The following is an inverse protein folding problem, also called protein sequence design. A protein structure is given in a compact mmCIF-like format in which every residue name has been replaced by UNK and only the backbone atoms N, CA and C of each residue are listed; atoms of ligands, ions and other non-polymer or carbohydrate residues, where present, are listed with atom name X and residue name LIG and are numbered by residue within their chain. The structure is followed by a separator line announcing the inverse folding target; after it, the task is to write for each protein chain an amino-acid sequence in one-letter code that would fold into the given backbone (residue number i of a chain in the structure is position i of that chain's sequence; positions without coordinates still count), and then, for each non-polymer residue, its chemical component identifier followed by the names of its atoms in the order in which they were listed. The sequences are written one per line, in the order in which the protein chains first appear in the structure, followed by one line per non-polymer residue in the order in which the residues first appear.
data_IF_201109825007
#
_entry.id   IF_201109825007
#
_cell.length_a   1.000
_cell.length_b   1.000
_cell.length_c   1.000
_cell.angle_alpha   90.00
_cell.angle_beta   90.00
_cell.angle_gamma   90.00
#
_symmetry.space_group_name_H-M   'P 1'
#
loop_
_entity.id
_entity.type
_entity.pdbx_description
1 polymer ?
#
# COMPACT_ATOMS: atom_id res chain seq x y z
N UNK A 1 13.91 -4.42 3.92
CA UNK A 1 12.58 -4.35 3.83
C UNK A 1 11.69 -3.33 4.31
N UNK A 2 11.01 -1.96 3.73
CA UNK A 2 10.14 -1.38 4.61
C UNK A 2 9.08 -1.68 5.31
N UNK A 3 9.35 -1.66 6.64
CA UNK A 3 8.50 -2.39 7.76
C UNK A 3 6.49 -2.41 7.36
N UNK A 4 6.34 -0.91 6.36
CA UNK A 4 5.15 -1.07 6.44
C UNK A 4 4.61 -1.79 4.98
N UNK A 5 5.83 -2.16 4.14
CA UNK A 5 5.16 -3.36 3.16
C UNK A 5 5.06 -4.63 3.94
N UNK A 6 5.78 -4.88 4.89
CA UNK A 6 6.12 -6.41 6.00
C UNK A 6 4.73 -6.54 6.17
N UNK A 7 4.12 -5.14 7.10
CA UNK A 7 2.64 -5.50 8.10
C UNK A 7 2.06 -5.82 6.78
N UNK A 8 1.86 -5.26 5.79
CA UNK A 8 0.62 -5.01 4.87
C UNK A 8 0.87 -6.71 3.88
N UNK A 9 2.14 -7.65 4.28
CA UNK A 9 2.07 -8.39 3.38
C UNK A 9 1.35 -9.50 4.68
N UNK A 10 1.85 -9.61 6.14
CA UNK A 10 1.41 -10.51 7.32
C UNK A 10 -0.21 -10.47 7.50
N UNK A 11 -0.91 -9.33 6.98
CA UNK A 11 -2.31 -8.75 6.76
C UNK A 11 -2.78 -9.63 5.58
N UNK A 12 -2.21 -9.98 4.96
CA UNK A 12 -2.51 -10.39 3.43
C UNK A 12 -2.29 -11.97 3.70
N UNK A 13 -1.34 -12.48 4.52
CA UNK A 13 -0.99 -13.82 4.87
C UNK A 13 -2.25 -14.36 5.72
N UNK A 14 -2.91 -13.69 6.69
CA UNK A 14 -3.70 -13.83 7.80
C UNK A 14 -5.14 -14.20 6.53
N UNK A 15 -5.22 -12.87 6.00
CA UNK A 15 -6.36 -13.57 4.85
C UNK A 15 -6.43 -14.34 4.21
N UNK A 16 -5.38 -14.65 3.67
CA UNK A 16 -5.05 -16.09 3.10
C UNK A 16 -5.23 -17.77 3.60
N UNK A 17 -4.74 -17.55 5.00
CA UNK A 17 -5.44 -18.45 5.82
C UNK A 17 -6.64 -18.61 6.71
N UNK A 18 -7.08 -17.62 6.32
CA UNK A 18 -8.47 -17.27 6.77
C UNK A 18 -9.75 -17.67 5.27
N UNK A 19 -9.60 -17.28 4.14
CA UNK A 19 -10.17 -17.64 3.39
C UNK A 19 -8.88 -18.37 2.29
N UNK A 20 -9.00 -19.70 1.66
CA UNK A 20 -7.71 -20.41 0.64
C UNK A 20 -8.86 -19.49 -0.63
N UNK A 21 -9.44 -19.43 -1.11
CA UNK A 21 -10.36 -19.33 -2.38
C UNK A 21 -9.88 -18.17 -2.65
N UNK A 22 -9.17 -16.85 -2.08
CA UNK A 22 -8.53 -16.19 -2.68
C UNK A 22 -7.42 -16.11 -2.98
N UNK A 23 -6.67 -17.30 -3.10
CA UNK A 23 -5.21 -17.87 -4.06
C UNK A 23 -5.60 -18.40 -5.28
N UNK A 24 -6.64 -18.52 -5.32
CA UNK A 24 -7.36 -19.03 -6.77
C UNK A 24 -8.34 -18.11 -7.59
N UNK A 25 -8.34 -16.98 -7.69
CA UNK A 25 -8.43 -15.78 -8.14
C UNK A 25 -7.45 -15.86 -9.53
N UNK A 26 -7.99 -15.02 -10.07
CA UNK A 26 -7.00 -14.60 -11.80
C UNK A 26 -5.98 -13.69 -11.21
N UNK A 27 -6.26 -12.73 -10.41
CA UNK A 27 -4.99 -11.57 -9.95
C UNK A 27 -4.28 -12.67 -9.06
N UNK A 28 -4.07 -13.77 -8.40
CA UNK A 28 -3.29 -13.99 -7.52
C UNK A 28 -2.86 -15.13 -8.05
N UNK A 29 -2.36 -15.41 -9.67
CA UNK A 29 -2.23 -16.35 -10.17
C UNK A 29 -0.39 -16.38 -10.48
N UNK A 30 0.34 -15.21 -10.62
CA UNK A 30 1.74 -14.96 -10.59
C UNK A 30 1.85 -15.52 -8.80
N UNK A 31 1.15 -15.59 -7.83
CA UNK A 31 1.70 -15.92 -6.61
C UNK A 31 1.59 -17.47 -6.16
N UNK A 32 0.49 -18.02 -7.22
CA UNK A 32 0.76 -19.27 -7.03
C UNK A 32 1.74 -20.08 -7.46
N UNK A 33 1.70 -20.05 -9.02
CA UNK A 33 3.05 -19.64 -9.43
C UNK A 33 4.49 -19.78 -9.04
N UNK A 34 4.62 -19.14 -8.31
CA UNK A 34 5.73 -18.42 -7.47
C UNK A 34 5.98 -19.65 -6.49
N UNK A 35 4.74 -20.00 -5.42
CA UNK A 35 4.41 -20.80 -4.25
C UNK A 35 5.02 -21.85 -4.86
N UNK A 36 4.16 -22.30 -6.02
CA UNK A 36 4.88 -23.75 -6.73
C UNK A 36 6.14 -24.04 -6.69
N UNK A 37 6.64 -22.64 -7.44
CA UNK A 37 8.20 -23.00 -8.24
C UNK A 37 9.10 -23.46 -6.64
N UNK A 38 8.66 -22.27 -5.72
CA UNK A 38 9.19 -22.82 -4.30
C UNK A 38 8.86 -24.33 -3.79
N UNK A 39 8.49 -25.57 -4.04
CA UNK A 39 7.80 -26.22 -3.84
C UNK A 39 6.72 -26.45 -2.69
N UNK A 40 5.73 -25.19 -2.83
CA UNK A 40 4.84 -25.04 -1.87
C UNK A 40 3.63 -26.06 -2.13
N UNK A 41 2.69 -25.79 -1.26
CA UNK A 41 1.86 -26.49 -1.70
C UNK A 41 0.22 -25.77 -1.26
N UNK A 42 -0.33 -25.22 -2.08
CA UNK A 42 -1.83 -24.31 -1.97
C UNK A 42 -3.15 -25.90 -1.50
N UNK A 43 -3.47 -25.30 -0.87
CA UNK A 43 -5.01 -25.72 -0.78
C UNK A 43 -6.01 -25.35 -1.48
N UNK A 44 -6.78 -26.80 -1.70
CA UNK A 44 -7.87 -26.58 -2.82
C UNK A 44 -9.15 -25.68 -2.77
N UNK A 45 -9.48 -25.20 -3.44
CA UNK A 45 -10.74 -24.21 -3.11
C UNK A 45 -11.67 -25.31 -2.67
N UNK A 46 -12.64 -24.76 -1.36
CA UNK A 46 -13.35 -25.54 -1.18
C UNK A 46 -14.90 -24.93 -1.67
N UNK A 47 -15.26 -25.89 -2.41
CA UNK A 47 -16.21 -25.66 -3.66
C UNK A 47 -17.48 -26.01 -2.22
N UNK A 48 -18.46 -24.33 -2.27
CA UNK A 48 -19.56 -24.28 -1.85
C UNK A 48 -20.17 -25.13 -2.90
N UNK A 49 -21.32 -26.11 -2.96
CA UNK A 49 -21.79 -26.94 -3.77
C UNK A 49 -22.34 -25.75 -5.13
N UNK A 50 -22.11 -26.62 -6.19
CA UNK A 50 -23.05 -26.65 -7.13
C UNK A 50 -24.86 -27.29 -7.23
N UNK A 51 -25.43 -26.58 -7.77
CA UNK A 51 -26.26 -27.28 -8.71
C UNK A 51 -26.81 -26.10 -10.09
N UNK A 52 -26.33 -26.74 -10.73
CA UNK A 52 -26.94 -27.45 -11.55
C UNK A 52 -27.84 -26.65 -12.35
N UNK A 53 -27.70 -26.78 -13.78
CA UNK A 53 -27.43 -26.17 -15.25
C UNK A 53 -29.43 -27.06 -15.57
N UNK A 54 -30.29 -25.78 -15.61
CA UNK A 54 -31.43 -26.13 -16.80
C UNK A 54 -31.88 -24.90 -17.60
N UNK A 55 -32.22 -25.16 -19.32
CA UNK A 55 -32.57 -24.45 -19.65
C UNK A 55 -34.03 -24.11 -20.02
N UNK A 56 -34.29 -22.78 -19.88
CA UNK A 56 -35.64 -22.42 -20.52
C UNK A 56 -35.50 -20.79 -20.83
N UNK A 57 -35.71 -20.16 -21.97
CA UNK A 57 -36.33 -19.13 -22.06
C UNK A 57 -37.54 -18.49 -21.34
N UNK A 58 -37.76 -17.59 -21.08
CA UNK A 58 -38.99 -16.51 -21.55
C UNK A 58 -38.32 -14.71 -20.60
N UNK A 59 -39.24 -14.10 -21.91
CA UNK A 59 -38.92 -12.55 -21.32
C UNK A 59 -40.30 -12.61 -20.66
N UNK A 60 -40.51 -11.70 -19.33
CA UNK A 60 -40.86 -10.60 -19.23
C UNK A 60 -40.56 -9.73 -18.10
N UNK A 61 -40.29 -8.38 -18.27
CA UNK A 61 -41.03 -7.12 -17.37
C UNK A 61 -41.01 -6.92 -15.92
N UNK A 62 -40.88 -6.09 -15.37
CA UNK A 62 -41.35 -5.31 -14.45
C UNK A 62 -41.40 -5.73 -12.98
N UNK A 63 -40.75 -4.58 -12.10
CA UNK A 63 -41.37 -4.90 -10.57
C UNK A 63 -40.73 -5.05 -9.04
N UNK A 64 -39.69 -4.62 -8.59
CA UNK A 64 -39.01 -4.26 -7.25
C UNK A 64 -39.70 -5.07 -6.24
N UNK A 65 -39.06 -5.73 -5.31
CA UNK A 65 -38.36 -5.15 -3.72
C UNK A 65 -37.54 -6.03 -3.09
N UNK A 66 -36.50 -4.52 -3.09
CA UNK A 66 -35.89 -4.70 -2.12
C UNK A 66 -36.37 -4.93 -0.51
N UNK A 67 -35.45 -5.85 -0.16
CA UNK A 67 -34.94 -5.57 1.57
C UNK A 67 -33.55 -6.16 1.53
N UNK A 68 -32.64 -5.74 1.87
CA UNK A 68 -32.18 -5.23 3.14
C UNK A 68 -31.53 -6.03 3.67
N UNK A 69 -30.18 -5.63 3.47
CA UNK A 69 -29.03 -6.00 4.13
C UNK A 69 -28.11 -4.78 4.26
N UNK A 70 -28.26 -3.77 5.34
CA UNK A 70 -27.45 -2.28 5.59
C UNK A 70 -26.36 -3.43 6.34
N UNK A 71 -25.67 -3.20 5.87
CA UNK A 71 -23.94 -3.34 6.20
C UNK A 71 -23.76 -1.42 6.91
N UNK A 72 -23.80 -0.77 7.67
CA UNK A 72 -23.40 0.19 7.86
C UNK A 72 -22.15 0.68 7.60
N UNK A 73 -21.93 1.26 6.17
CA UNK A 73 -21.23 2.03 5.59
C UNK A 73 -21.45 3.33 6.48
N UNK A 74 -20.43 3.82 7.15
CA UNK A 74 -20.47 5.57 7.39
C UNK A 74 -20.29 6.16 6.82
N UNK A 75 -21.96 6.32 6.47
CA UNK A 75 -22.45 7.81 5.11
C UNK A 75 -21.90 9.03 5.68
N UNK A 76 -20.55 8.88 4.96
CA UNK A 76 -20.00 10.33 5.63
C UNK A 76 -20.30 11.42 4.73
N UNK A 77 -20.74 12.67 4.34
CA UNK A 77 -21.61 13.30 3.36
C UNK A 77 -20.24 14.19 3.22
N UNK A 78 -19.13 13.43 2.58
CA UNK A 78 -18.09 13.99 1.92
C UNK A 78 -17.94 13.68 0.48
N UNK A 79 -18.07 12.37 -0.14
CA UNK A 79 -18.22 11.82 -1.41
C UNK A 79 -19.28 12.42 -2.65
N UNK A 80 -19.16 14.13 -2.67
CA UNK A 80 -19.34 14.38 -4.35
C UNK A 80 -18.65 15.02 -4.79
N UNK A 81 -17.30 15.21 -4.93
CA UNK A 81 -16.91 16.06 -5.94
C UNK A 81 -16.62 15.44 -7.00
N UNK A 82 -17.58 16.50 -7.78
CA UNK A 82 -17.44 15.66 -9.25
C UNK A 82 -16.52 16.33 -9.88
N UNK A 83 -15.36 15.61 -9.89
CA UNK A 83 -14.29 15.65 -10.77
C UNK A 83 -14.66 15.03 -12.48
N UNK A 84 -14.34 16.57 -13.09
CA UNK A 84 -15.02 16.42 -14.28
C UNK A 84 -14.08 15.52 -15.50
N UNK A 85 -14.91 14.49 -16.17
CA UNK A 85 -14.17 13.25 -16.74
C UNK A 85 -13.88 13.55 -17.69
N UNK A 86 -14.19 15.25 -18.42
CA UNK A 86 -14.17 15.36 -20.28
C UNK A 86 -13.12 14.52 -20.75
N UNK A 87 -13.20 13.75 -21.46
CA UNK A 87 -12.10 13.29 -22.57
C UNK A 87 -11.70 12.17 -22.04
N UNK A 88 -12.03 11.78 -20.93
CA UNK A 88 -12.26 9.99 -19.96
C UNK A 88 -12.57 8.91 -20.80
N UNK A 89 -11.34 8.20 -21.39
CA UNK A 89 -12.51 7.05 -21.94
C UNK A 89 -12.26 5.58 -21.38
N UNK A 90 -12.62 4.31 -21.64
CA UNK A 90 -12.77 3.66 -21.50
C UNK A 90 -11.06 2.54 -21.71
N UNK A 91 -10.31 2.02 -20.60
CA UNK A 91 -9.39 1.21 -20.86
C UNK A 91 -9.60 0.11 -22.03
N UNK A 92 -8.54 -0.18 -22.75
CA UNK A 92 -8.30 -0.87 -23.70
C UNK A 92 -7.49 -2.17 -23.00
N UNK A 93 -8.51 -3.44 -23.68
CA UNK A 93 -8.89 -4.68 -22.89
C UNK A 93 -8.28 -5.34 -23.77
N UNK A 94 -7.58 -5.08 -25.07
CA UNK A 94 -6.59 -6.38 -26.24
C UNK A 94 -5.67 -6.98 -25.60
N UNK A 95 -5.34 -7.99 -26.04
CA UNK A 95 -4.18 -8.91 -25.54
C UNK A 95 -3.02 -8.00 -25.79
N UNK A 96 -2.21 -7.96 -25.08
CA UNK A 96 -0.87 -7.53 -24.78
C UNK A 96 0.10 -7.15 -26.25
N UNK A 97 -0.16 -6.21 -27.07
CA UNK A 97 1.14 -6.28 -28.39
C UNK A 97 2.47 -7.01 -28.34
N UNK A 98 3.36 -7.07 -29.08
CA UNK A 98 4.44 -7.79 -29.40
C UNK A 98 5.37 -6.78 -29.03
N UNK A 99 6.41 -7.15 -28.39
CA UNK A 99 7.36 -5.68 -27.92
C UNK A 99 9.28 -6.29 -27.97
N UNK A 100 8.92 -7.51 -29.05
CA UNK A 100 10.20 -7.99 -29.42
C UNK A 100 11.08 -8.52 -28.30
N UNK A 101 12.03 -9.54 -28.21
CA UNK A 101 12.99 -9.60 -27.71
C UNK A 101 14.14 -9.24 -27.21
N UNK A 102 14.49 -8.90 -25.86
CA UNK A 102 15.21 -7.96 -25.39
C UNK A 102 16.56 -8.59 -25.59
N UNK A 103 16.64 -10.22 -25.52
CA UNK A 103 17.84 -10.65 -25.01
C UNK A 103 18.89 -11.07 -26.59
N UNK A 104 17.88 -10.98 -27.84
CA UNK A 104 17.85 -10.83 -29.10
C UNK A 104 19.27 -10.63 -29.60
N UNK A 105 20.32 -11.13 -30.26
CA UNK A 105 21.36 -10.27 -30.68
C UNK A 105 21.39 -9.53 -31.64
N UNK A 106 21.54 -8.17 -31.96
CA UNK A 106 21.36 -7.39 -33.07
C UNK A 106 22.30 -7.39 -33.49
N UNK A 107 22.08 -7.99 -34.89
CA UNK A 107 23.39 -7.52 -36.19
C UNK A 107 22.98 -6.20 -36.70
N UNK A 108 24.66 -5.93 -37.45
CA UNK A 108 24.29 -4.50 -38.18
C UNK A 108 23.28 -4.41 -39.41
N UNK A 109 23.18 -5.87 -40.16
CA UNK A 109 21.91 -5.47 -40.79
C UNK A 109 20.34 -5.37 -40.44
N UNK A 110 20.42 -5.87 -39.19
CA UNK A 110 19.22 -6.03 -38.42
C UNK A 110 19.00 -4.63 -38.14
N UNK A 111 19.94 -3.61 -37.78
CA UNK A 111 19.95 -2.29 -37.50
C UNK A 111 18.86 -1.44 -38.61
N UNK A 112 20.05 -1.46 -39.29
CA UNK A 112 19.75 -1.14 -40.86
C UNK A 112 18.05 -1.20 -41.18
N UNK A 113 17.76 -2.55 -41.30
CA UNK A 113 16.65 -2.72 -41.77
C UNK A 113 15.19 -2.33 -40.62
N UNK A 114 15.70 -2.26 -39.45
CA UNK A 114 15.22 -1.93 -38.21
C UNK A 114 14.96 0.10 -38.55
N UNK A 115 15.80 0.20 -39.17
CA UNK A 115 16.15 1.78 -39.39
C UNK A 115 15.03 2.00 -40.63
N UNK A 116 15.16 1.37 -41.47
CA UNK A 116 14.27 1.47 -42.87
C UNK A 116 12.69 1.23 -42.66
N UNK A 117 12.12 0.16 -41.98
CA UNK A 117 10.99 0.31 -41.20
C UNK A 117 10.52 1.26 -40.39
N UNK A 118 11.69 1.87 -39.45
CA UNK A 118 11.13 3.07 -38.44
C UNK A 118 11.11 4.56 -39.40
N UNK A 119 11.17 4.39 -40.66
CA UNK A 119 11.05 5.60 -41.81
C UNK A 119 9.77 5.50 -42.48
N UNK A 120 9.72 4.26 -42.41
CA UNK A 120 7.95 3.46 -43.72
C UNK A 120 7.17 3.81 -42.48
N UNK A 121 7.17 3.65 -41.57
CA UNK A 121 6.69 3.57 -40.41
C UNK A 121 5.72 4.80 -39.79
N UNK A 122 7.37 5.85 -39.63
CA UNK A 122 6.93 7.52 -39.57
C UNK A 122 6.14 8.08 -41.29
N UNK A 123 6.54 7.90 -42.57
CA UNK A 123 5.48 8.05 -43.48
C UNK A 123 4.32 7.75 -43.39
N UNK A 124 3.94 6.45 -43.33
CA UNK A 124 2.42 5.77 -42.82
C UNK A 124 1.93 6.24 -41.73
N UNK A 125 2.85 6.86 -40.35
CA UNK A 125 1.95 7.90 -39.56
C UNK A 125 1.81 9.07 -40.52
N UNK A 126 2.31 10.04 -41.23
CA UNK A 126 2.38 10.97 -41.50
C UNK A 126 1.07 11.12 -42.41
N UNK A 127 0.91 9.69 -43.33
CA UNK A 127 -0.03 9.62 -44.50
C UNK A 127 -1.59 8.99 -43.33
N UNK A 128 -1.76 9.36 -42.16
CA UNK A 128 -2.64 8.87 -41.40
C UNK A 128 -2.90 7.22 -41.31
N UNK A 129 -1.93 6.26 -42.47
CA UNK A 129 -2.56 4.96 -42.00
C UNK A 129 -1.97 4.66 -40.31
N UNK A 130 -2.27 4.33 -40.05
CA UNK A 130 -1.89 4.46 -37.87
C UNK A 130 -1.95 2.77 -37.82
N UNK A 131 -2.77 1.74 -38.64
CA UNK A 131 -2.49 0.51 -37.97
C UNK A 131 -1.04 -0.01 -38.70
N UNK A 132 -1.00 0.49 -40.04
CA UNK A 132 -0.18 0.18 -40.54
C UNK A 132 1.28 0.63 -40.20
N UNK A 133 1.52 2.27 -39.39
CA UNK A 133 2.35 2.69 -38.71
C UNK A 133 2.97 1.49 -38.11
N UNK A 134 1.47 0.83 -36.74
CA UNK A 134 1.60 0.09 -35.67
C UNK A 134 2.33 -1.30 -36.07
N UNK A 135 1.53 -2.17 -37.15
CA UNK A 135 2.32 -2.47 -37.57
C UNK A 135 4.19 -3.30 -38.37
N UNK A 136 4.27 -1.39 -38.68
CA UNK A 136 6.06 -1.24 -39.54
C UNK A 136 6.93 -1.06 -37.98
N UNK A 137 6.15 -0.29 -37.32
CA UNK A 137 7.08 -0.01 -35.73
C UNK A 137 7.18 -1.30 -35.13
N UNK A 138 6.38 -2.11 -35.21
CA UNK A 138 6.24 -3.82 -34.39
C UNK A 138 7.46 -4.62 -35.28
N UNK A 139 7.50 -4.11 -36.92
CA UNK A 139 8.81 -5.17 -36.83
C UNK A 139 9.93 -4.32 -36.97
N UNK A 140 9.87 -3.56 -36.50
CA UNK A 140 11.31 -2.38 -36.41
C UNK A 140 12.06 -3.13 -35.02
N UNK A 141 10.59 -3.26 -34.07
CA UNK A 141 11.09 -3.23 -32.63
C UNK A 141 11.62 -5.10 -32.95
N UNK A 142 10.95 -6.36 -33.30
CA UNK A 142 11.26 -7.59 -33.42
C UNK A 142 12.95 -7.32 -33.71
N UNK A 143 13.38 -6.66 -34.92
CA UNK A 143 14.71 -6.44 -35.37
C UNK A 143 15.46 -5.32 -34.47
N UNK A 144 14.96 -4.26 -33.85
CA UNK A 144 16.09 -3.83 -32.67
C UNK A 144 15.30 -3.54 -31.65
N UNK A 145 14.31 -4.53 -30.59
CA UNK A 145 14.13 -4.05 -29.48
C UNK A 145 14.80 -3.27 -28.27
N UNK A 146 16.21 -3.23 -28.35
CA UNK A 146 16.76 -1.87 -27.83
C UNK A 146 16.61 -0.54 -28.40
N UNK A 147 16.03 -0.29 -29.25
CA UNK A 147 16.45 1.14 -29.72
C UNK A 147 15.05 1.89 -29.31
N UNK A 148 15.12 2.77 -28.12
CA UNK A 148 13.65 3.58 -27.38
C UNK A 148 12.93 4.45 -28.24
N UNK A 149 13.66 5.08 -29.13
CA UNK A 149 12.74 5.44 -29.74
C UNK A 149 11.58 4.97 -30.98
N UNK A 150 12.07 3.41 -31.29
CA UNK A 150 10.43 2.64 -31.52
C UNK A 150 9.09 2.52 -30.66
N UNK A 151 9.71 2.52 -29.58
CA UNK A 151 8.78 2.39 -28.45
C UNK A 151 7.99 3.41 -28.35
N UNK A 152 8.66 4.75 -28.20
CA UNK A 152 7.99 5.76 -27.94
C UNK A 152 7.43 6.38 -29.28
N UNK A 153 7.73 6.18 -30.58
CA UNK A 153 6.67 6.49 -31.86
C UNK A 153 5.94 5.80 -32.00
N UNK A 154 6.14 4.03 -31.42
CA UNK A 154 4.67 3.59 -31.77
C UNK A 154 3.28 3.49 -30.28
N UNK A 155 4.37 4.19 -29.73
CA UNK A 155 3.15 4.69 -28.44
C UNK A 155 2.26 6.11 -28.67
N UNK A 156 2.86 6.61 -29.47
CA UNK A 156 2.08 8.19 -29.85
C UNK A 156 1.05 7.31 -30.96
N UNK A 157 1.25 6.41 -31.67
CA UNK A 157 0.54 5.94 -32.24
C UNK A 157 -1.00 5.29 -32.07
N UNK A 158 -0.68 4.34 -30.65
CA UNK A 158 -1.60 4.29 -29.44
C UNK A 158 -2.40 5.29 -29.04
N UNK A 159 -1.90 5.80 -28.80
CA UNK A 159 -2.84 7.37 -28.29
C UNK A 159 -3.50 7.93 -29.05
N UNK A 160 -2.72 8.08 -30.49
CA UNK A 160 -4.00 8.48 -31.82
C UNK A 160 -5.21 7.67 -31.76
N UNK A 161 -5.15 6.52 -31.67
CA UNK A 161 -5.97 5.25 -32.12
C UNK A 161 -6.79 4.96 -30.16
N UNK A 162 -6.89 5.91 -29.27
CA UNK A 162 -7.09 5.86 -28.11
C UNK A 162 -7.23 4.43 -27.58
N UNK A 163 -5.64 3.90 -27.31
CA UNK A 163 -5.44 2.52 -26.48
C UNK A 163 -4.29 3.06 -25.40
N UNK A 164 -4.76 3.54 -24.87
CA UNK A 164 -3.69 4.00 -23.53
C UNK A 164 -2.77 3.05 -23.01
N UNK A 165 -3.35 2.01 -22.25
CA UNK A 165 -2.62 0.75 -21.69
C UNK A 165 -1.53 0.18 -22.97
N UNK A 166 -2.05 -0.24 -24.03
CA UNK A 166 -0.96 -0.60 -24.94
C UNK A 166 0.03 1.11 -25.21
N UNK A 167 -0.20 2.00 -25.33
CA UNK A 167 0.85 3.05 -25.08
C UNK A 167 1.74 2.98 -24.08
N UNK A 168 1.54 3.16 -22.64
CA UNK A 168 1.70 2.97 -21.15
C UNK A 168 3.14 1.66 -21.74
N UNK A 169 2.16 0.71 -21.63
CA UNK A 169 3.05 -0.78 -21.66
C UNK A 169 4.35 -0.32 -22.87
N UNK A 170 4.48 0.55 -24.21
CA UNK A 170 5.78 1.14 -24.86
C UNK A 170 6.95 2.20 -24.39
N UNK A 171 5.71 3.27 -23.45
CA UNK A 171 6.25 4.12 -23.21
C UNK A 171 7.64 3.74 -22.06
N UNK A 172 6.97 2.38 -21.26
CA UNK A 172 7.64 2.04 -19.64
C UNK A 172 8.87 1.31 -20.46
N UNK A 173 8.69 0.51 -21.48
CA UNK A 173 9.63 0.20 -22.21
C UNK A 173 10.83 1.25 -22.73
N UNK A 174 10.24 1.89 -23.29
CA UNK A 174 11.36 3.24 -23.97
C UNK A 174 11.83 3.61 -22.46
N UNK A 175 11.17 4.42 -21.61
CA UNK A 175 11.77 4.50 -20.40
C UNK A 175 12.96 3.65 -19.69
N UNK A 176 12.49 2.19 -19.77
CA UNK A 176 13.78 1.15 -19.20
C UNK A 176 15.21 1.42 -20.33
N UNK A 177 14.86 1.55 -21.34
CA UNK A 177 15.81 2.14 -22.34
C UNK A 177 16.44 3.11 -22.13
N UNK A 178 15.71 4.20 -21.94
CA UNK A 178 16.10 5.28 -22.34
C UNK A 178 15.43 6.44 -21.17
N UNK A 179 15.80 6.79 -20.02
CA UNK A 179 14.97 7.42 -19.15
C UNK A 179 15.53 8.37 -19.03
N UNK A 180 15.98 9.47 -19.96
CA UNK A 180 16.24 10.51 -20.08
C UNK A 180 15.71 11.53 -21.45
N UNK A 181 14.87 10.48 -22.02
CA UNK A 181 14.07 10.78 -23.35
C UNK A 181 12.55 11.16 -22.65
N UNK A 182 12.56 12.41 -23.21
CA UNK A 182 11.40 13.67 -22.67
C UNK A 182 9.92 12.70 -23.52
N UNK A 183 9.88 12.57 -24.57
CA UNK A 183 9.29 11.89 -25.63
C UNK A 183 7.93 10.57 -24.91
N UNK A 184 8.77 9.68 -24.08
CA UNK A 184 8.22 8.64 -23.69
C UNK A 184 6.86 9.03 -22.20
N UNK A 185 7.87 9.95 -21.57
CA UNK A 185 7.13 10.22 -20.50
C UNK A 185 5.63 11.60 -21.44
N UNK A 186 5.97 12.40 -22.48
CA UNK A 186 4.89 13.11 -22.65
C UNK A 186 3.59 12.36 -23.15
N UNK A 187 4.11 11.04 -23.82
CA UNK A 187 2.86 10.09 -24.48
C UNK A 187 2.43 9.42 -23.38
N UNK A 188 3.02 8.79 -22.37
CA UNK A 188 2.81 8.02 -21.25
C UNK A 188 1.51 8.99 -20.08
N UNK A 189 2.03 10.37 -20.08
CA UNK A 189 1.42 11.57 -19.33
C UNK A 189 -0.22 11.78 -20.47
N UNK A 190 -0.41 11.69 -21.46
CA UNK A 190 -1.03 11.68 -22.38
C UNK A 190 -2.22 10.29 -22.03
N UNK A 191 -1.42 9.13 -22.25
CA UNK A 191 -2.02 8.03 -21.92
C UNK A 191 -2.76 7.80 -20.63
N UNK A 192 -2.00 8.19 -19.77
CA UNK A 192 -2.99 8.58 -18.24
C UNK A 192 -3.97 9.20 -18.36
N UNK A 193 -3.65 10.87 -19.08
CA UNK A 193 -4.92 11.52 -19.30
C UNK A 193 -5.90 11.07 -19.83
N UNK A 194 -5.71 10.54 -20.88
CA UNK A 194 -7.01 9.71 -21.62
C UNK A 194 -7.68 8.70 -20.34
N UNK A 195 -7.17 7.58 -19.59
CA UNK A 195 -7.62 6.99 -18.50
C UNK A 195 -7.91 7.65 -17.27
N UNK A 196 -8.13 9.01 -17.19
CA UNK A 196 -8.53 9.74 -15.91
C UNK A 196 -7.43 9.89 -14.68
N UNK A 197 -6.33 8.90 -14.66
CA UNK A 197 -5.05 8.96 -13.93
C UNK A 197 -4.31 10.73 -13.87
N UNK A 198 -4.87 11.04 -12.97
CA UNK A 198 -4.63 12.09 -13.47
C UNK A 198 -3.43 13.44 -12.67
N UNK A 199 -3.10 12.40 -11.08
CA UNK A 199 -2.02 12.58 -10.56
C UNK A 199 -0.65 11.93 -11.16
N UNK A 200 -0.78 11.04 -12.33
CA UNK A 200 0.26 10.29 -12.75
C UNK A 200 0.66 11.07 -14.08
N UNK A 201 -1.25 11.61 -14.82
CA UNK A 201 -0.44 11.65 -15.93
C UNK A 201 0.36 13.56 -16.05
N UNK A 202 -0.45 14.29 -14.45
CA UNK A 202 0.47 15.27 -14.27
C UNK A 202 2.03 15.28 -13.81
N UNK A 203 2.70 14.22 -13.18
CA UNK A 203 3.72 14.01 -13.03
C UNK A 203 4.71 13.69 -14.63
N UNK A 204 4.16 12.73 -15.34
CA UNK A 204 4.57 12.19 -16.16
C UNK A 204 4.89 13.76 -17.33
N UNK A 205 3.88 14.56 -17.53
CA UNK A 205 3.81 15.71 -18.46
C UNK A 205 4.81 16.62 -17.70
N UNK A 206 5.08 16.86 -16.33
CA UNK A 206 5.56 17.46 -15.98
C UNK A 206 7.07 17.44 -15.74
N UNK A 207 7.49 16.03 -15.84
CA UNK A 207 9.12 15.26 -16.01
C UNK A 207 9.36 15.40 -17.57
N UNK A 208 8.90 15.49 -18.51
CA UNK A 208 8.50 15.42 -19.82
C UNK A 208 9.00 17.50 -20.34
N UNK A 209 8.09 17.75 -19.70
CA UNK A 209 8.60 19.55 -19.73
C UNK A 209 9.71 19.78 -18.93
N UNK A 210 10.51 18.92 -18.06
CA UNK A 210 11.79 18.95 -16.96
C UNK A 210 13.13 19.00 -18.31
N UNK A 211 12.63 17.92 -18.71
CA UNK A 211 13.98 17.41 -19.86
C UNK A 211 14.10 17.77 -20.72
N UNK A 212 12.89 18.29 -21.27
CA UNK A 212 12.92 19.05 -22.88
C UNK A 212 11.36 19.31 -23.05
N UNK A 213 11.65 21.59 -22.63
CA UNK A 213 9.89 21.64 -22.80
C UNK A 213 9.60 22.01 -24.21
N UNK A 214 8.06 21.24 -24.05
CA UNK A 214 7.13 20.76 -25.43
C UNK A 214 5.88 21.93 -25.44
N UNK A 215 5.43 22.96 -25.82
CA UNK A 215 4.14 23.76 -25.74
C UNK A 215 3.12 22.36 -25.51
N UNK A 216 2.56 21.35 -26.42
CA UNK A 216 1.49 20.81 -26.07
C UNK A 216 1.43 20.06 -24.78
N UNK A 217 2.76 19.09 -24.58
CA UNK A 217 2.68 18.64 -23.08
C UNK A 217 2.46 19.45 -22.13
N UNK A 218 3.24 21.23 -21.72
CA UNK A 218 2.85 22.26 -20.98
C UNK A 218 1.23 22.61 -21.05
N UNK A 219 0.85 23.15 -22.07
CA UNK A 219 -0.81 22.83 -22.28
C UNK A 219 -1.81 22.27 -21.54
N UNK A 220 -1.30 21.15 -21.93
CA UNK A 220 -1.89 19.44 -21.31
C UNK A 220 -1.87 19.11 -19.44
N UNK A 221 -0.65 19.57 -19.12
CA UNK A 221 -0.08 19.80 -17.94
C UNK A 221 -0.98 20.92 -17.01
N UNK A 222 -1.09 21.85 -17.56
CA UNK A 222 -2.11 22.65 -16.91
C UNK A 222 -3.51 22.45 -16.69
N UNK A 223 -4.07 21.81 -17.81
CA UNK A 223 -5.18 20.89 -18.34
C UNK A 223 -5.77 20.24 -16.82
N UNK A 224 -4.83 19.14 -16.35
CA UNK A 224 -4.33 18.37 -15.92
C UNK A 224 -4.64 18.16 -14.35
N UNK A 225 -3.56 19.22 -13.80
CA UNK A 225 -3.05 19.91 -12.74
C UNK A 225 -3.94 20.17 -11.49
N UNK A 226 -5.33 20.71 -11.68
CA UNK A 226 -6.43 20.79 -11.22
C UNK A 226 -6.62 19.99 -10.93
N UNK A 227 -7.40 18.70 -11.66
CA UNK A 227 -7.92 17.47 -11.52
C UNK A 227 -7.00 16.34 -11.10
N UNK A 228 -5.78 16.40 -10.59
CA UNK A 228 -4.77 16.40 -9.93
C UNK A 228 -4.62 16.41 -8.83
N UNK A 229 -4.80 17.63 -8.43
CA UNK A 229 -4.75 18.32 -7.38
C UNK A 229 -6.03 18.19 -6.17
N UNK A 230 -7.32 17.77 -6.68
CA UNK A 230 -8.33 17.48 -6.31
C UNK A 230 -8.68 16.02 -5.68
N UNK A 231 -8.00 15.18 -6.79
CA UNK A 231 -8.01 13.53 -6.87
C UNK A 231 -6.92 13.20 -5.28
N UNK A 232 -5.31 14.23 -5.39
CA UNK A 232 -4.80 13.96 -4.63
C UNK A 232 -5.26 14.37 -2.85
N UNK A 233 -5.99 15.68 -2.81
CA UNK A 233 -6.62 15.85 -1.80
C UNK A 233 -7.79 15.09 -0.96
N UNK A 234 -8.68 15.02 -2.23
CA UNK A 234 -9.63 13.99 -1.43
C UNK A 234 -8.09 12.60 -1.20
N UNK A 235 -7.81 11.73 -1.79
CA UNK A 235 -7.29 10.78 -0.92
C UNK A 235 -6.32 11.00 0.16
N UNK A 236 -5.99 12.32 0.01
CA UNK A 236 -5.02 12.56 1.59
C UNK A 236 -6.53 12.88 2.55
N UNK A 237 -7.05 13.56 2.17
CA UNK A 237 -8.75 13.46 3.09
C UNK A 237 -8.62 11.93 4.13
N UNK A 238 -9.23 10.89 2.78
CA UNK A 238 -9.63 9.87 3.41
C UNK A 238 -9.09 8.94 4.12
N UNK A 239 -7.52 8.89 3.68
CA UNK A 239 -6.77 8.56 4.40
C UNK A 239 -6.37 8.94 5.58
N UNK A 240 -6.23 10.13 5.93
CA UNK A 240 -6.62 11.06 7.28
C UNK A 240 -8.06 10.35 8.38
N UNK A 241 -9.21 10.49 7.44
CA UNK A 241 -10.21 9.93 8.26
C UNK A 241 -10.27 8.15 8.36
N UNK A 242 -9.82 7.57 7.72
CA UNK A 242 -9.01 6.20 7.75
C UNK A 242 -8.01 5.89 9.44
N UNK A 243 -7.02 6.75 9.62
CA UNK A 243 -6.13 6.52 10.50
C UNK A 243 -6.91 7.49 12.05
N UNK A 244 -7.71 8.55 11.50
CA UNK A 244 -8.25 8.85 12.60
C UNK A 244 -9.04 7.68 13.57
N UNK A 245 -10.00 6.98 12.57
CA UNK A 245 -10.74 6.48 12.84
C UNK A 245 -10.16 5.39 13.66
N UNK A 246 -9.52 4.28 12.97
CA UNK A 246 -8.21 3.39 13.53
C UNK A 246 -7.76 4.10 15.02
N UNK A 247 -7.22 5.28 15.06
CA UNK A 247 -6.61 5.63 16.47
C UNK A 247 -7.90 5.50 17.45
N UNK A 248 -9.09 5.84 17.21
CA UNK A 248 -10.27 6.64 18.43
C UNK A 248 -11.22 4.75 18.29
N UNK A 249 -10.69 3.85 17.52
CA UNK A 249 -11.42 2.21 17.62
C UNK A 249 -10.49 1.46 19.04
N UNK A 250 -8.53 2.13 18.81
CA UNK A 250 -7.52 1.57 19.13
C UNK A 250 -7.46 2.21 20.71
N UNK A 251 -8.43 3.40 21.17
CA UNK A 251 -8.52 4.38 22.36
C UNK A 251 -9.94 3.48 23.24
N UNK A 252 -11.03 3.28 22.15
CA UNK A 252 -11.88 3.00 22.97
C UNK A 252 -11.77 1.49 23.48
N UNK A 253 -11.18 0.69 22.52
CA UNK A 253 -11.24 -0.91 23.12
C UNK A 253 -10.76 -1.18 24.66
N UNK A 254 -9.85 -0.88 25.05
CA UNK A 254 -9.12 -0.79 26.84
C UNK A 254 -10.45 0.09 27.04
N UNK A 255 -11.01 0.40 26.69
CA UNK A 255 -12.17 1.30 27.92
C UNK A 255 -13.55 0.02 27.97
N UNK A 256 -13.55 -0.31 26.72
CA UNK A 256 -14.71 -1.59 26.71
C UNK A 256 -14.54 -2.77 27.54
N UNK A 257 -13.36 -3.04 27.61
CA UNK A 257 -12.78 -4.34 28.56
C UNK A 257 -13.10 -3.95 29.66
N UNK A 258 -12.37 -2.66 30.23
CA UNK A 258 -12.60 -2.29 31.58
C UNK A 258 -13.90 -2.21 32.36
N UNK A 259 -15.05 -1.47 31.32
CA UNK A 259 -16.51 -1.43 31.76
C UNK A 259 -17.00 -2.60 31.75
N UNK A 260 -16.87 -4.01 30.70
CA UNK A 260 -17.50 -5.25 30.54
C UNK A 260 -17.32 -5.64 32.07
N UNK A 261 -15.54 -5.82 32.63
CA UNK A 261 -14.98 -6.12 33.75
C UNK A 261 -16.04 -5.68 35.12
N UNK A 262 -17.02 -4.50 35.39
CA UNK A 262 -17.50 -3.88 36.00
C UNK A 262 -19.27 -4.65 36.27
N UNK A 263 -19.73 -5.40 35.30
CA UNK A 263 -21.11 -6.07 34.80
C UNK A 263 -21.36 -6.92 35.63
N UNK A 264 -20.13 -8.07 35.33
CA UNK A 264 -20.38 -9.26 35.74
C UNK A 264 -19.64 -10.16 37.32
N UNK A 265 -20.63 -9.86 38.23
CA UNK A 265 -19.74 -10.03 39.28
C UNK A 265 -20.77 -9.89 40.61
N UNK A 266 -22.10 -10.57 40.64
CA UNK A 266 -22.34 -11.37 41.45
C UNK A 266 -22.49 -12.69 41.64
N UNK A 267 -22.01 -14.00 42.45
CA UNK A 267 -22.71 -14.58 43.27
C UNK A 267 -21.92 -14.49 45.04
N UNK A 268 -22.49 -14.14 45.95
CA UNK A 268 -22.65 -15.45 47.00
C UNK A 268 -21.41 -15.14 48.27
N UNK A 269 -21.71 -14.98 49.38
CA UNK A 269 -21.92 -15.33 50.69
C UNK A 269 -20.22 -15.72 51.09
N UNK A 270 -20.03 -15.09 52.38
CA UNK A 270 -19.98 -15.37 53.89
C UNK A 270 -19.62 -14.51 55.03
N UNK A 271 -20.19 -14.77 56.03
CA UNK A 271 -20.26 -13.58 56.97
C UNK A 271 -18.80 -13.45 58.04
N UNK A 272 -18.31 -12.45 58.80
CA UNK A 272 -18.11 -12.10 60.15
C UNK A 272 -16.72 -11.99 60.34
N UNK A 273 -16.69 -10.49 61.12
CA UNK A 273 -15.41 -10.32 61.83
C UNK A 273 -14.80 -8.96 61.62
N UNK A 274 -15.10 -8.10 62.62
CA UNK A 274 -15.11 -6.68 62.89
C UNK A 274 -13.53 -6.88 63.72
N UNK A 275 -13.65 -5.11 64.04
CA UNK A 275 -13.58 -3.59 63.29
C UNK A 275 -12.12 -2.86 63.90
N UNK A 276 -11.87 -1.25 63.38
CA UNK A 276 -11.84 -0.60 63.94
C UNK A 276 -10.23 -0.19 63.21
N UNK A 277 -9.95 1.13 62.85
CA UNK A 277 -10.37 2.61 62.85
C UNK A 277 -9.61 3.49 62.26
N UNK A 278 -10.46 4.69 61.37
CA UNK A 278 -10.07 5.62 60.49
C UNK A 278 -8.50 6.73 60.82
N UNK A 279 -8.08 7.51 60.14
CA UNK A 279 -8.44 8.24 58.99
C UNK A 279 -7.65 8.45 57.92
N UNK A 280 -8.31 8.66 56.38
CA UNK A 280 -7.80 9.95 55.31
C UNK A 280 -6.31 10.12 54.90
N UNK A 281 -6.46 9.97 53.68
CA UNK A 281 -5.59 10.70 52.56
C UNK A 281 -5.18 10.19 51.59
N UNK A 282 -5.01 9.90 50.08
CA UNK A 282 -4.70 10.54 49.02
C UNK A 282 -5.59 9.45 47.91
N UNK A 283 -6.38 10.33 46.81
CA UNK A 283 -6.92 9.81 45.70
C UNK A 283 -6.10 9.90 44.74
N UNK A 284 -5.77 8.64 44.14
CA UNK A 284 -5.18 8.87 42.60
C UNK A 284 -3.80 7.82 41.95
N UNK A 285 -3.57 7.05 42.47
CA UNK A 285 -2.70 5.68 42.04
C UNK A 285 -3.28 4.29 42.02
N UNK A 286 -4.10 3.99 41.34
CA UNK A 286 -4.60 2.46 40.84
C UNK A 286 -4.52 2.66 39.52
N UNK A 287 -3.57 2.05 38.81
CA UNK A 287 -3.20 2.49 37.04
C UNK A 287 -2.49 1.24 37.37
N UNK A 288 -2.54 -0.11 37.18
CA UNK A 288 -1.50 -1.24 36.96
C UNK A 288 -1.13 -0.69 35.57
N UNK A 289 0.54 -0.30 35.18
CA UNK A 289 0.85 -0.42 33.96
C UNK A 289 1.07 -1.24 33.17
N UNK A 290 0.26 -1.93 31.97
CA UNK A 290 0.27 -2.66 31.14
C UNK A 290 2.16 -3.27 30.51
N UNK A 291 3.07 -2.14 30.16
CA UNK A 291 4.13 -2.47 29.69
C UNK A 291 5.02 -3.23 29.78
N UNK A 292 4.76 -3.75 31.21
CA UNK A 292 5.58 -4.31 31.91
C UNK A 292 5.65 -6.21 31.72
N UNK A 293 4.94 -6.58 31.08
CA UNK A 293 4.55 -7.69 31.67
C UNK A 293 5.19 -8.92 30.68
N UNK A 294 6.08 -8.65 30.26
CA UNK A 294 6.74 -9.57 29.03
C UNK A 294 8.44 -9.76 29.55
N UNK A 295 8.80 -9.30 30.03
CA UNK A 295 10.58 -9.44 30.04
C UNK A 295 11.15 -10.22 31.38
N UNK A 296 11.99 -11.51 30.72
CA UNK A 296 12.19 -12.10 31.74
C UNK A 296 13.46 -11.82 32.87
N UNK A 297 13.54 -11.73 34.41
CA UNK A 297 13.95 -11.37 35.49
C UNK A 297 13.30 -9.85 35.65
N UNK A 298 12.47 -9.26 35.50
CA UNK A 298 12.04 -8.41 35.59
C UNK A 298 10.79 -8.30 36.60
N UNK A 299 10.28 -9.26 37.39
CA UNK A 299 9.60 -9.67 38.44
C UNK A 299 10.87 -9.72 39.74
N UNK A 300 12.07 -10.03 39.32
CA UNK A 300 13.34 -10.20 40.33
C UNK A 300 13.52 -8.64 40.65
N UNK A 301 14.01 -8.08 39.43
CA UNK A 301 14.16 -6.37 39.90
C UNK A 301 12.91 -5.59 40.77
N UNK A 302 11.65 -6.28 40.92
CA UNK A 302 10.89 -5.59 41.12
C UNK A 302 10.44 -6.14 42.76
N UNK A 303 11.16 -7.08 43.24
CA UNK A 303 10.79 -7.51 44.09
C UNK A 303 12.17 -7.06 45.06
N UNK A 304 13.01 -6.47 45.24
CA UNK A 304 14.35 -5.32 45.51
C UNK A 304 13.78 -4.50 46.40
N UNK A 305 13.38 -4.51 47.43
CA UNK A 305 12.90 -3.03 48.93
C UNK A 305 13.95 -1.55 48.15
N UNK A 306 15.01 -1.68 47.58
CA UNK A 306 15.80 -0.62 47.16
C UNK A 306 15.21 -0.37 45.78
N UNK A 307 15.53 -1.36 45.12
CA UNK A 307 15.09 -0.82 43.74
C UNK A 307 13.41 -0.45 43.53
N UNK A 308 12.81 -0.88 44.36
CA UNK A 308 11.78 -0.34 44.46
C UNK A 308 11.34 1.10 45.06
N UNK A 309 12.57 1.55 46.26
CA UNK A 309 12.18 2.86 46.30
C UNK A 309 13.19 3.38 45.73
N UNK A 310 13.80 3.12 45.00
CA UNK A 310 14.98 3.78 44.17
C UNK A 310 13.64 4.84 42.49
N UNK A 311 13.06 3.43 42.12
CA UNK A 311 11.61 3.82 40.89
C UNK A 311 10.96 4.34 41.26
N UNK A 312 10.41 4.86 42.92
CA UNK A 312 9.55 5.70 42.97
C UNK A 312 10.21 7.13 42.70
N UNK A 313 11.12 7.57 42.88
CA UNK A 313 12.07 8.93 41.94
C UNK A 313 11.63 8.81 40.73
N UNK A 314 10.32 10.03 40.06
CA UNK A 314 10.11 10.25 38.81
C UNK A 314 11.20 10.26 37.86
N UNK A 315 12.38 10.56 38.10
CA UNK A 315 13.20 11.05 37.36
C UNK A 315 13.96 9.76 36.91
N UNK A 316 14.32 9.22 37.73
CA UNK A 316 14.52 7.25 37.46
C UNK A 316 13.79 6.99 37.38
N UNK A 317 12.28 6.86 37.25
CA UNK A 317 11.36 5.94 36.23
C UNK A 317 11.36 6.40 34.92
N UNK A 318 11.82 7.61 34.76
CA UNK A 318 11.24 7.62 33.16
C UNK A 318 12.82 7.52 33.07
N UNK A 319 13.33 7.33 33.49
CA UNK A 319 15.49 6.74 32.57
C UNK A 319 15.25 5.06 32.97
N UNK A 320 14.30 4.68 33.82
CA UNK A 320 14.70 3.86 33.84
C UNK A 320 13.75 2.76 32.78
N UNK A 321 12.54 3.21 32.22
CA UNK A 321 12.14 3.00 30.82
C UNK A 321 12.42 3.59 30.05
N UNK A 322 13.18 3.94 29.96
CA UNK A 322 13.67 4.84 28.46
C UNK A 322 14.59 3.72 28.69
N UNK A 323 15.57 3.27 29.28
CA UNK A 323 16.73 2.12 28.98
C UNK A 323 15.81 1.25 28.50
N UNK A 324 14.91 0.33 29.49
CA UNK A 324 14.23 -0.84 29.40
C UNK A 324 13.77 -0.85 27.43
N UNK A 325 13.16 0.37 27.46
CA UNK A 325 13.07 0.25 25.87
C UNK A 325 13.90 0.08 24.98
N UNK A 326 14.95 0.70 24.82
CA UNK A 326 16.12 0.68 24.44
C UNK A 326 17.13 0.51 25.28
N UNK A 327 18.14 -0.81 25.31
CA UNK A 327 19.09 -0.69 26.34
C UNK A 327 20.51 0.18 25.68
N UNK A 328 20.44 0.64 24.64
CA UNK A 328 21.48 1.79 24.00
C UNK A 328 21.24 3.18 24.65
N UNK A 329 20.06 3.29 25.16
CA UNK A 329 20.37 4.72 25.64
C UNK A 329 20.55 4.98 27.26
N UNK A 330 21.23 3.81 27.89
CA UNK A 330 21.56 3.99 29.16
C UNK A 330 22.88 4.95 29.18
N UNK A 331 23.83 4.91 28.20
CA UNK A 331 24.74 5.96 28.27
C UNK A 331 24.41 7.55 28.46
N UNK A 332 22.52 7.66 28.10
CA UNK A 332 22.05 9.00 27.92
C UNK A 332 22.08 9.61 29.44
N UNK A 333 22.00 8.49 30.65
CA UNK A 333 22.14 9.02 31.92
C UNK A 333 23.15 8.81 32.69
N UNK A 334 24.44 8.75 32.21
CA UNK A 334 25.91 8.88 32.98
C UNK A 334 26.24 10.00 34.02
N UNK A 335 25.26 11.13 33.33
CA UNK A 335 25.16 12.57 34.29
C UNK A 335 24.54 12.57 35.33
N UNK A 336 23.74 11.88 35.30
CA UNK A 336 22.44 11.51 36.54
C UNK A 336 23.13 10.49 37.76
N UNK A 337 23.57 10.91 39.16
CA UNK A 337 24.14 10.29 39.67
C UNK A 337 23.14 9.38 40.53
N UNK A 338 21.78 9.91 41.03
CA UNK A 338 20.58 9.02 40.98
C UNK A 338 20.38 7.56 40.17
N UNK A 339 20.22 7.90 38.69
CA UNK A 339 20.27 6.72 37.41
C UNK A 339 21.68 6.27 37.80
N UNK A 340 22.31 6.33 38.06
CA UNK A 340 23.53 5.53 38.20
C UNK A 340 24.09 5.21 39.11
N UNK A 341 22.95 5.21 40.31
CA UNK A 341 23.34 4.54 41.32
C UNK A 341 22.46 3.56 41.31
N UNK A 342 21.50 3.55 40.81
CA UNK A 342 20.16 2.74 40.45
C UNK A 342 21.09 1.36 39.48
N UNK A 343 21.31 2.03 37.89
CA UNK A 343 22.14 0.67 36.95
C UNK A 343 23.37 -0.05 37.74
N UNK A 344 24.07 0.91 38.94
CA UNK A 344 25.43 0.50 39.43
C UNK A 344 24.87 -0.91 40.01
N UNK A 345 23.44 -0.42 40.97
CA UNK A 345 23.30 -1.32 42.02
C UNK A 345 22.95 -2.62 41.27
N UNK A 346 21.97 -2.40 40.19
CA UNK A 346 21.63 -3.52 39.40
C UNK A 346 22.76 -4.26 38.62
N UNK A 347 23.75 -3.87 37.95
CA UNK A 347 24.39 -4.57 37.63
C UNK A 347 25.51 -5.11 38.95
N UNK A 348 25.73 -4.69 39.89
CA UNK A 348 26.34 -5.62 40.66
C UNK A 348 25.87 -6.32 41.40
N UNK A 349 24.00 -6.61 41.26
CA UNK A 349 23.11 -7.94 41.64
C UNK A 349 23.07 -8.25 40.43
N UNK A 350 22.78 -8.60 39.22
CA UNK A 350 22.51 -9.18 38.32
C UNK A 350 23.82 -9.23 37.24
N UNK A 351 24.94 -8.36 37.07
CA UNK A 351 25.66 -8.48 36.35
C UNK A 351 27.33 -9.80 36.89
N UNK A 352 26.65 -10.43 37.60
CA UNK A 352 27.12 -11.48 38.10
C UNK A 352 26.64 -13.17 37.80
N UNK A 353 26.56 -13.51 36.70
CA UNK A 353 26.28 -14.70 35.95
C UNK A 353 27.05 -14.62 34.53
N UNK A 354 28.59 -15.09 34.47
CA UNK A 354 28.43 -15.32 33.33
C UNK A 354 28.39 -16.58 32.85
#
# INVERSE_FOLDING_TARGET
MDPHKVNELRAFVKMCKQDPSILHTEEMRFLREWVESMGGKIPLATQKAKSEENTKEEKLDSKKVEEDIKADEPSSEESDLEIDNEGVIEPDTDTPQEMGDENAEIAEEMMDQANDKKVAATEALNDGELQKAIDLFTDAIKLNPRLAILYAKRASVFVKLQKPNAAIRDCDRAIEINPDSAQPYTWRGKAHRLLGHWEEAAHDLALACKLDYDEDASAMLKEVQPRAQKTAGHRRKYEIGRVKKSREEHKRAPREEESGAQYGSFPGGFPGGMPGGFPGGMPGMGGGMPAMAGMPGLNEILSDPEVLAAVQDPEVMVAFQDVVQNPAHMSKYHSNPKVMNLISKLSAKFGGQA
#
